data_IF_952742728531
#
_entry.id   IF_952742728531
#
_cell.length_a   1.000
_cell.length_b   1.000
_cell.length_c   1.000
_cell.angle_alpha   90.00
_cell.angle_beta   90.00
_cell.angle_gamma   90.00
#
_symmetry.space_group_name_H-M   'P 1'
#
loop_
_entity.id
_entity.type
_entity.pdbx_description
1 polymer ?
#
# COMPACT_ATOMS: atom_id res chain seq x y z
N UNK A 1 7.60 -6.17 -5.57
CA UNK A 1 7.05 -5.40 -5.03
C UNK A 1 6.50 -3.41 -5.41
N UNK A 2 7.70 -2.92 -5.33
CA UNK A 2 7.58 -1.53 -5.86
C UNK A 2 6.98 -1.81 -7.37
N UNK A 3 7.35 -2.47 -8.14
CA UNK A 3 6.57 -2.65 -9.38
C UNK A 3 5.21 -2.80 -9.83
N UNK A 4 4.73 -3.65 -8.55
CA UNK A 4 3.40 -4.41 -8.07
C UNK A 4 3.05 -3.32 -7.35
N UNK A 5 3.06 -1.89 -7.10
CA UNK A 5 2.54 -1.48 -6.23
C UNK A 5 2.23 -0.15 -7.00
N UNK A 6 3.88 0.44 -7.94
CA UNK A 6 3.19 1.33 -9.12
C UNK A 6 2.45 0.89 -10.54
N UNK A 7 2.40 -0.33 -11.24
CA UNK A 7 1.48 -0.74 -11.89
C UNK A 7 -0.26 -0.79 -11.17
N UNK A 8 -0.79 -1.50 -9.71
CA UNK A 8 -1.89 -1.34 -8.90
C UNK A 8 -2.03 0.25 -8.98
N UNK A 9 -1.41 1.40 -8.51
CA UNK A 9 -1.51 2.95 -8.90
C UNK A 9 -1.73 3.07 -10.10
N UNK A 10 -1.48 2.95 -10.56
CA UNK A 10 -1.23 3.48 -11.94
C UNK A 10 -2.53 2.91 -13.08
N UNK A 11 -3.09 1.61 -12.59
CA UNK A 11 -4.08 1.25 -13.32
C UNK A 11 -5.28 1.83 -12.78
N UNK A 12 -5.46 2.08 -11.58
CA UNK A 12 -6.75 3.16 -10.87
C UNK A 12 -6.46 4.84 -11.01
N UNK A 13 -5.32 5.12 -11.20
CA UNK A 13 -5.34 6.82 -11.25
C UNK A 13 -5.08 7.19 -12.84
N UNK A 14 -4.70 6.39 -13.60
CA UNK A 14 -4.50 6.46 -15.38
C UNK A 14 -3.02 7.19 -15.57
N UNK A 15 -2.46 7.40 -14.61
CA UNK A 15 -0.92 7.96 -14.69
C UNK A 15 -0.02 7.28 -13.65
N UNK A 16 1.09 7.43 -14.15
CA UNK A 16 1.98 6.48 -12.96
C UNK A 16 2.09 7.83 -11.83
N UNK A 17 1.92 6.63 -10.16
CA UNK A 17 1.92 7.64 -8.89
C UNK A 17 3.39 8.32 -8.99
N UNK A 18 3.86 9.25 -7.95
CA UNK A 18 4.85 9.89 -7.22
C UNK A 18 5.74 8.06 -7.22
N UNK A 19 6.79 8.37 -7.95
CA UNK A 19 8.06 7.60 -7.72
C UNK A 19 8.31 6.80 -6.24
N UNK A 20 8.61 8.45 -5.20
CA UNK A 20 9.25 8.22 -3.93
C UNK A 20 7.98 7.84 -3.19
N UNK A 21 6.64 8.32 -3.19
CA UNK A 21 6.02 7.71 -2.54
C UNK A 21 5.23 6.49 -2.66
N UNK A 22 5.87 5.73 -3.69
CA UNK A 22 5.56 4.28 -4.13
C UNK A 22 6.52 3.61 -3.31
N UNK A 23 8.12 4.20 -3.28
CA UNK A 23 8.96 3.49 -2.48
C UNK A 23 9.06 3.53 -0.74
N UNK A 24 8.34 4.22 -0.20
CA UNK A 24 7.69 4.53 0.96
C UNK A 24 6.67 3.73 1.37
N UNK A 25 5.77 3.57 0.17
CA UNK A 25 4.69 2.50 0.81
C UNK A 25 5.05 1.04 0.81
N UNK A 26 5.93 0.88 -0.10
CA UNK A 26 6.67 -0.80 0.15
C UNK A 26 7.19 -0.81 1.16
N UNK A 27 8.44 0.07 1.89
CA UNK A 27 9.12 -0.10 2.63
C UNK A 27 8.32 -0.15 3.68
N UNK A 28 7.27 0.63 3.88
CA UNK A 28 6.46 -0.03 5.37
C UNK A 28 5.68 -0.70 4.98
N UNK A 29 5.04 -1.48 4.09
CA UNK A 29 4.60 -2.99 3.69
C UNK A 29 5.75 -4.17 4.08
N UNK A 30 7.07 -3.50 3.51
CA UNK A 30 7.57 -5.03 3.88
C UNK A 30 8.06 -4.60 5.64
N UNK A 31 8.30 -3.88 6.13
CA UNK A 31 8.65 -3.62 7.60
C UNK A 31 7.33 -3.83 8.63
N UNK A 32 6.13 -3.73 8.18
CA UNK A 32 5.37 -4.63 8.87
C UNK A 32 5.35 -5.79 8.62
N UNK A 33 5.78 -6.82 7.50
CA UNK A 33 5.96 -8.26 7.70
C UNK A 33 7.48 -8.82 7.96
N UNK A 34 7.98 -8.20 8.29
CA UNK A 34 9.15 -8.44 8.44
C UNK A 34 9.56 -8.53 10.61
N UNK A 35 8.55 -7.34 10.87
CA UNK A 35 7.59 -7.72 12.09
C UNK A 35 7.22 -9.27 12.42
N UNK A 36 6.60 -9.69 11.35
CA UNK A 36 6.09 -10.28 11.93
C UNK A 36 6.99 -11.71 11.72
N UNK A 37 8.16 -11.58 10.76
CA UNK A 37 9.04 -12.77 11.00
C UNK A 37 9.36 -12.73 11.92
N UNK A 38 10.11 -11.81 12.71
CA UNK A 38 10.83 -11.88 13.26
C UNK A 38 10.49 -11.87 15.05
N UNK A 39 8.97 -11.64 15.15
CA UNK A 39 8.30 -11.45 15.83
C UNK A 39 8.15 -12.90 16.64
N UNK A 40 7.89 -13.32 17.81
CA UNK A 40 7.29 -14.89 18.41
C UNK A 40 6.55 -14.96 18.31
N UNK A 41 5.78 -15.42 17.58
CA UNK A 41 4.12 -15.98 17.15
C UNK A 41 3.75 -16.68 16.98
N UNK A 42 3.23 -17.57 16.93
CA UNK A 42 2.45 -18.69 16.12
C UNK A 42 1.85 -18.80 14.70
N UNK A 43 2.07 -19.77 14.06
CA UNK A 43 1.81 -19.92 12.96
C UNK A 43 0.64 -19.17 12.58
N UNK A 44 -0.75 -19.24 13.48
CA UNK A 44 -1.97 -19.14 13.51
C UNK A 44 -1.99 -17.07 13.71
N UNK A 45 -1.11 -16.41 14.92
CA UNK A 45 -0.85 -15.60 14.80
C UNK A 45 -0.26 -14.93 13.75
N UNK A 46 0.34 -15.55 13.02
CA UNK A 46 1.06 -14.78 11.86
C UNK A 46 0.08 -14.95 10.49
N UNK A 47 -0.54 -15.66 10.93
CA UNK A 47 -1.38 -15.90 9.62
C UNK A 47 -2.54 -14.81 9.94
N UNK A 48 -3.53 -14.75 10.69
CA UNK A 48 -4.28 -13.42 11.29
C UNK A 48 -3.74 -12.29 10.79
N UNK A 49 -2.11 -12.13 11.39
CA UNK A 49 -1.74 -10.71 11.61
C UNK A 49 -1.99 -10.54 10.33
N UNK A 50 -1.39 -11.02 9.37
CA UNK A 50 -0.79 -10.74 7.95
C UNK A 50 -2.50 -10.58 7.35
N UNK A 51 -3.49 -11.36 7.74
CA UNK A 51 -4.68 -10.96 6.98
C UNK A 51 -5.07 -9.40 7.47
N UNK A 52 -4.48 -9.03 8.95
CA UNK A 52 -5.48 -8.17 9.32
C UNK A 52 -4.82 -6.86 8.96
N UNK A 53 -3.62 -6.70 8.57
CA UNK A 53 -2.31 -6.03 7.74
C UNK A 53 -2.78 -5.50 6.37
N UNK A 54 -3.45 -6.77 5.92
CA UNK A 54 -3.48 -6.84 4.38
C UNK A 54 -4.54 -5.97 4.34
N UNK A 55 -5.65 -6.18 5.07
CA UNK A 55 -7.26 -5.50 5.18
C UNK A 55 -6.67 -3.88 5.77
N UNK A 56 -6.01 -3.39 6.46
CA UNK A 56 -5.53 -2.07 6.70
C UNK A 56 -4.85 -1.69 5.66
N UNK A 57 -3.47 -2.07 4.92
CA UNK A 57 -3.30 -1.74 4.08
C UNK A 57 -4.24 -0.96 2.55
N UNK A 58 -5.10 -2.20 2.07
CA UNK A 58 -5.89 -2.19 1.33
C UNK A 58 -6.63 -0.65 1.42
N UNK A 59 -7.61 -0.44 2.74
CA UNK A 59 -8.40 0.37 2.58
C UNK A 59 -7.71 1.62 2.52
N UNK A 60 -6.42 1.80 3.40
CA UNK A 60 -5.74 2.76 3.35
C UNK A 60 -5.22 3.50 1.90
N UNK A 61 -4.69 2.26 0.93
CA UNK A 61 -4.47 2.47 -0.56
C UNK A 61 -5.98 2.87 -1.12
N UNK A 62 -7.13 2.46 -0.87
CA UNK A 62 -8.11 2.99 -1.79
C UNK A 62 -8.48 4.23 -1.66
N UNK A 63 -8.25 4.91 -0.13
CA UNK A 63 -8.37 6.07 0.33
C UNK A 63 -7.61 7.62 -0.28
N UNK A 64 -6.65 6.66 -0.41
CA UNK A 64 -5.26 7.41 -1.38
C UNK A 64 -5.34 7.56 -2.52
N UNK A 65 -6.00 5.90 -3.34
CA UNK A 65 -5.88 6.73 -4.60
C UNK A 65 -7.41 7.78 -4.71
N UNK A 66 -8.38 7.66 -3.80
CA UNK A 66 -9.01 9.02 -4.42
C UNK A 66 -8.67 10.43 -4.14
N UNK A 67 -8.41 9.80 -3.20
CA UNK A 67 -7.73 11.43 -2.58
C UNK A 67 -6.94 12.17 -3.93
N UNK A 68 -5.38 11.66 -4.31
CA UNK A 68 -4.97 11.45 -5.21
C UNK A 68 -5.40 11.97 -6.72
N UNK A 69 -6.85 11.24 -7.01
CA UNK A 69 -7.47 11.59 -8.01
C UNK A 69 -8.34 12.87 -8.35
N UNK A 70 -8.73 13.03 -6.87
CA UNK A 70 -9.56 13.99 -6.47
C UNK A 70 -8.50 15.54 -6.22
N UNK A 71 -7.44 15.52 -6.46
CA UNK A 71 -6.33 16.50 -6.47
C UNK A 71 -6.14 16.99 -8.37
N UNK A 72 -5.91 15.53 -8.97
CA UNK A 72 -5.98 16.02 -10.43
C UNK A 72 -7.17 17.04 -11.15
N UNK A 73 -8.53 16.16 -10.67
CA UNK A 73 -9.45 17.19 -11.08
C UNK A 73 -9.49 18.81 -10.58
N UNK A 74 -8.63 19.20 -9.62
CA UNK A 74 -8.34 20.30 -9.20
C UNK A 74 -7.84 21.35 -10.22
N UNK A 75 -6.11 20.43 -10.04
CA UNK A 75 -5.74 21.59 -11.12
C UNK A 75 -5.58 21.45 -12.61
N UNK A 76 -7.19 20.48 -12.87
CA UNK A 76 -6.93 20.29 -14.31
C UNK A 76 -8.30 21.30 -14.78
N UNK A 77 -8.81 22.67 -14.06
CA UNK A 77 -9.46 23.23 -14.52
C UNK A 77 -8.64 24.85 -14.28
#
# INVERSE_FOLDING_TARGET
MQSAFTSYFSKFMGVSPDAELIRILVSMRLQGYMELIKGDYTVEERIRLAREIGIHADAGTMALIKYLNGQKEVYRK
#
